data_IF_634583904003
#
_entry.id   IF_634583904003
#
_cell.length_a   1.000
_cell.length_b   1.000
_cell.length_c   1.000
_cell.angle_alpha   90.00
_cell.angle_beta   90.00
_cell.angle_gamma   90.00
#
_symmetry.space_group_name_H-M   'P 1'
#
loop_
_entity.id
_entity.type
_entity.pdbx_description
1 polymer ?
#
# COMPACT_ATOMS: atom_id res chain seq x y z
N UNK A 1 -17.40 64.63 1.65
CA UNK A 1 -16.91 65.78 0.74
C UNK A 1 -15.95 65.57 0.40
N UNK A 2 -15.39 65.61 -1.19
CA UNK A 2 -14.29 66.00 -1.68
C UNK A 2 -12.82 65.02 -0.95
N UNK A 3 -12.37 64.08 -1.73
CA UNK A 3 -11.52 63.84 -3.08
C UNK A 3 -9.97 63.51 -2.59
N UNK A 4 -9.44 62.28 -3.25
CA UNK A 4 -7.43 62.61 -3.55
C UNK A 4 -6.65 63.22 -3.10
N UNK A 5 -5.64 62.68 -2.78
CA UNK A 5 -4.46 62.81 -3.72
C UNK A 5 -3.31 61.26 -3.10
N UNK A 6 -2.78 60.45 -4.48
CA UNK A 6 -1.59 59.97 -4.57
C UNK A 6 -0.58 60.31 -4.61
N UNK A 7 0.44 59.95 -4.23
CA UNK A 7 1.92 60.32 -4.30
C UNK A 7 3.11 59.07 -4.38
N UNK A 8 3.13 58.50 -5.32
CA UNK A 8 4.42 57.86 -5.69
C UNK A 8 5.68 58.16 -5.35
N UNK A 9 7.03 57.61 -4.33
CA UNK A 9 8.07 58.37 -4.67
C UNK A 9 9.39 57.01 -5.22
N UNK A 10 9.62 57.39 -6.62
CA UNK A 10 10.86 56.69 -6.97
C UNK A 10 11.99 56.96 -6.11
N UNK A 11 12.90 55.65 -5.34
CA UNK A 11 14.21 56.95 -4.95
C UNK A 11 14.95 55.77 -6.13
N UNK A 12 15.55 55.82 -7.08
CA UNK A 12 16.88 55.60 -7.92
C UNK A 12 17.73 55.72 -6.34
N UNK A 13 18.94 54.74 -6.34
CA UNK A 13 20.15 55.19 -6.05
C UNK A 13 21.39 53.79 -6.56
N UNK A 14 21.88 54.82 -7.87
CA UNK A 14 22.93 54.10 -8.57
C UNK A 14 24.33 53.52 -8.39
N UNK A 15 24.88 52.18 -8.85
CA UNK A 15 26.23 52.08 -9.15
C UNK A 15 26.93 51.98 -7.81
N UNK A 16 27.81 50.59 -7.70
CA UNK A 16 28.69 50.96 -8.09
C UNK A 16 29.22 49.37 -8.63
N UNK A 17 29.84 49.48 -9.95
CA UNK A 17 30.86 48.70 -10.57
C UNK A 17 31.92 48.34 -9.70
N UNK A 18 32.65 46.94 -9.66
CA UNK A 18 33.65 46.43 -9.83
C UNK A 18 34.11 45.42 -10.54
N UNK A 19 34.50 45.62 -11.79
CA UNK A 19 35.37 45.16 -12.68
C UNK A 19 35.94 43.59 -12.29
N UNK A 20 35.97 42.45 -12.38
CA UNK A 20 37.20 41.41 -12.15
C UNK A 20 36.74 40.66 -13.98
N UNK A 21 37.81 40.99 -14.28
CA UNK A 21 38.08 39.88 -15.88
C UNK A 21 38.10 39.05 -15.26
N UNK A 22 37.01 37.78 -15.56
CA UNK A 22 37.98 36.21 -15.94
C UNK A 22 37.96 35.42 -17.52
N UNK A 23 39.15 35.22 -18.43
CA UNK A 23 39.20 34.32 -18.77
C UNK A 23 38.51 33.49 -19.45
N UNK A 24 38.04 33.06 -20.82
CA UNK A 24 37.06 31.94 -21.27
C UNK A 24 37.57 30.64 -21.40
N UNK A 25 36.70 29.70 -19.90
CA UNK A 25 37.32 28.36 -20.10
C UNK A 25 36.30 27.79 -20.96
N UNK A 26 37.24 26.98 -21.92
CA UNK A 26 36.71 26.35 -23.03
C UNK A 26 35.84 25.01 -22.64
N UNK A 27 35.26 24.72 -21.42
CA UNK A 27 34.12 23.70 -20.80
C UNK A 27 33.17 23.70 -20.90
N UNK A 28 32.41 24.96 -20.73
CA UNK A 28 30.75 24.99 -20.92
C UNK A 28 29.89 24.96 -22.25
N UNK A 29 31.08 24.63 -23.32
CA UNK A 29 30.26 24.84 -25.04
C UNK A 29 29.82 23.19 -25.37
N UNK A 30 30.37 22.06 -24.67
CA UNK A 30 30.60 21.10 -24.78
C UNK A 30 28.50 20.08 -23.91
N UNK A 31 28.45 20.67 -23.20
CA UNK A 31 27.41 20.47 -21.64
C UNK A 31 25.89 21.43 -23.13
N UNK A 32 25.97 22.59 -23.58
CA UNK A 32 24.81 23.05 -23.92
C UNK A 32 24.28 21.98 -25.27
N UNK A 33 25.27 21.85 -26.20
CA UNK A 33 24.91 20.98 -27.24
C UNK A 33 24.54 19.39 -26.67
N UNK A 34 24.75 19.10 -25.87
CA UNK A 34 23.69 17.40 -25.64
C UNK A 34 22.59 17.76 -24.69
N UNK A 35 21.99 18.85 -24.31
CA UNK A 35 20.44 19.09 -24.10
C UNK A 35 19.71 19.34 -25.31
N UNK A 36 20.45 19.91 -26.06
CA UNK A 36 19.53 20.21 -27.42
C UNK A 36 19.45 18.97 -28.08
N UNK A 37 20.42 18.04 -28.34
CA UNK A 37 20.36 16.83 -28.97
C UNK A 37 19.77 15.71 -27.98
N UNK A 38 19.31 15.87 -27.08
CA UNK A 38 17.98 14.76 -26.64
C UNK A 38 16.73 15.25 -26.60
N UNK A 39 16.69 16.42 -27.15
CA UNK A 39 15.12 17.34 -27.57
C UNK A 39 14.33 17.06 -28.69
N UNK A 40 15.11 16.52 -29.93
CA UNK A 40 15.21 16.28 -30.97
C UNK A 40 14.95 14.48 -31.13
N UNK A 41 14.89 13.62 -30.34
CA UNK A 41 14.51 12.73 -30.73
C UNK A 41 13.18 12.32 -29.61
N UNK A 42 12.19 13.02 -29.78
CA UNK A 42 10.67 12.67 -29.18
C UNK A 42 9.59 13.54 -29.71
N UNK A 43 9.51 13.41 -31.47
CA UNK A 43 8.77 13.93 -31.94
C UNK A 43 8.43 13.12 -33.13
N UNK A 44 8.83 11.98 -33.24
CA UNK A 44 7.72 10.53 -34.08
C UNK A 44 8.12 9.48 -33.74
N UNK A 45 7.19 8.83 -33.70
CA UNK A 45 6.36 7.31 -32.81
C UNK A 45 5.33 7.49 -31.67
N UNK A 46 4.56 8.52 -31.83
CA UNK A 46 3.28 8.35 -30.80
C UNK A 46 2.22 8.05 -31.90
N UNK A 47 2.16 6.88 -32.59
CA UNK A 47 1.06 6.29 -32.94
C UNK A 47 1.02 4.67 -32.91
N UNK A 48 0.14 4.01 -32.22
CA UNK A 48 -0.12 2.47 -31.66
C UNK A 48 0.52 1.87 -31.23
N UNK A 49 -0.05 2.21 -29.91
CA UNK A 49 -0.04 0.81 -28.94
C UNK A 49 -0.59 0.83 -27.81
N UNK A 50 -1.55 0.75 -27.60
CA UNK A 50 -2.28 0.74 -25.78
C UNK A 50 -1.59 -0.93 -25.51
N UNK A 51 -0.37 -1.36 -24.84
CA UNK A 51 -0.33 -2.44 -25.00
C UNK A 51 0.53 -2.32 -23.28
N UNK A 52 -0.41 -2.25 -22.35
CA UNK A 52 0.04 -2.27 -20.63
C UNK A 52 1.43 -3.31 -20.53
N UNK A 53 1.35 -4.57 -21.59
CA UNK A 53 2.75 -5.54 -21.16
C UNK A 53 3.78 -4.62 -21.81
N UNK A 54 4.33 -3.62 -22.69
CA UNK A 54 5.34 -2.64 -22.54
C UNK A 54 6.04 -2.07 -21.27
N UNK A 55 4.75 -1.55 -20.75
CA UNK A 55 4.86 -0.51 -19.52
C UNK A 55 5.33 -1.60 -18.41
N UNK A 56 4.89 -2.50 -18.41
CA UNK A 56 5.68 -3.32 -17.26
C UNK A 56 6.82 -4.11 -17.46
N UNK A 57 7.53 -4.68 -18.53
CA UNK A 57 8.90 -4.79 -19.11
C UNK A 57 9.94 -3.71 -19.60
N UNK A 58 9.21 -2.08 -19.18
CA UNK A 58 10.02 -0.82 -18.75
C UNK A 58 10.28 -1.17 -17.28
N UNK A 59 9.25 -0.63 -16.81
CA UNK A 59 9.16 -0.99 -15.19
C UNK A 59 10.23 -1.84 -14.59
N UNK A 60 10.33 -3.09 -15.09
CA UNK A 60 11.47 -4.39 -14.94
C UNK A 60 12.85 -4.40 -15.27
N UNK A 61 12.86 -3.34 -16.39
CA UNK A 61 14.31 -2.91 -16.75
C UNK A 61 14.56 -1.45 -15.65
N UNK A 62 13.74 -0.73 -15.41
CA UNK A 62 14.14 0.22 -14.53
C UNK A 62 14.43 -0.45 -12.83
N UNK A 63 13.65 -1.19 -12.81
CA UNK A 63 14.12 -2.06 -11.19
C UNK A 63 15.16 -2.79 -11.75
N UNK A 64 15.73 -3.31 -12.28
CA UNK A 64 17.21 -4.04 -12.53
C UNK A 64 18.27 -3.11 -13.54
N UNK A 65 18.35 -1.71 -13.35
CA UNK A 65 19.49 -0.64 -13.63
C UNK A 65 19.44 -0.43 -12.24
N UNK A 66 18.71 0.24 -11.22
CA UNK A 66 19.00 0.88 -9.83
C UNK A 66 19.12 -0.61 -8.90
N UNK A 67 19.17 -1.94 -9.36
CA UNK A 67 19.64 -3.18 -8.54
C UNK A 67 21.28 -3.12 -8.84
N UNK A 68 21.98 -2.57 -9.77
CA UNK A 68 23.11 -3.04 -10.88
C UNK A 68 24.38 -2.10 -10.04
N UNK A 69 23.69 -0.83 -9.57
CA UNK A 69 24.76 -0.02 -8.58
C UNK A 69 25.46 -0.82 -7.46
N UNK A 70 24.84 -1.44 -6.91
CA UNK A 70 25.28 -2.47 -5.73
C UNK A 70 25.91 -3.78 -6.08
N UNK A 71 26.44 -4.28 -7.18
CA UNK A 71 27.06 -5.06 -7.44
C UNK A 71 28.63 -5.09 -8.50
N UNK A 72 29.05 -3.64 -8.38
CA UNK A 72 30.67 -3.56 -8.98
C UNK A 72 31.32 -3.92 -7.94
N UNK A 73 31.92 -5.03 -7.11
CA UNK A 73 32.71 -5.30 -6.59
C UNK A 73 33.24 -6.34 -6.44
N UNK A 74 32.76 -7.59 -6.78
CA UNK A 74 32.78 -9.46 -7.23
C UNK A 74 33.55 -9.85 -8.08
N UNK A 75 33.28 -8.93 -9.77
CA UNK A 75 33.72 -10.04 -10.65
C UNK A 75 35.40 -10.39 -11.08
N UNK A 76 35.72 -9.92 -10.52
CA UNK A 76 37.24 -9.88 -11.01
C UNK A 76 38.07 -11.49 -10.44
N UNK A 77 37.25 -12.25 -9.69
CA UNK A 77 37.75 -13.79 -9.51
C UNK A 77 37.00 -14.71 -9.84
N UNK A 78 36.12 -14.68 -11.12
CA UNK A 78 35.24 -15.65 -12.18
C UNK A 78 35.64 -15.70 -13.08
N UNK A 79 36.91 -15.24 -13.61
CA UNK A 79 37.09 -15.46 -15.05
C UNK A 79 38.28 -16.41 -15.09
N UNK A 80 38.59 -17.02 -14.21
CA UNK A 80 40.44 -18.39 -14.46
C UNK A 80 39.41 -19.54 -14.53
N UNK A 81 38.18 -19.58 -14.16
CA UNK A 81 37.65 -21.06 -14.31
C UNK A 81 37.12 -21.97 -15.67
N UNK A 82 36.51 -21.17 -16.43
CA UNK A 82 36.18 -21.52 -17.86
C UNK A 82 36.80 -21.57 -19.13
N UNK A 83 38.03 -21.56 -18.83
CA UNK A 83 38.51 -22.02 -20.30
C UNK A 83 38.77 -23.84 -20.48
N UNK A 84 38.12 -24.83 -20.73
CA UNK A 84 38.69 -25.80 -21.56
C UNK A 84 37.20 -26.90 -21.56
N UNK A 85 36.75 -26.63 -22.68
CA UNK A 85 36.17 -27.55 -23.35
C UNK A 85 35.12 -27.68 -24.03
N UNK A 86 35.42 -27.15 -25.60
CA UNK A 86 34.15 -27.42 -26.69
C UNK A 86 33.53 -28.71 -26.18
N UNK A 87 32.23 -28.92 -26.61
CA UNK A 87 31.48 -29.77 -27.42
C UNK A 87 29.97 -29.62 -28.07
N UNK A 88 29.79 -29.90 -28.91
CA UNK A 88 28.43 -29.27 -29.73
C UNK A 88 27.32 -28.87 -29.13
N UNK A 89 27.04 -28.04 -29.88
CA UNK A 89 25.61 -27.31 -30.00
C UNK A 89 24.64 -27.95 -31.20
N UNK A 90 23.19 -28.71 -31.25
CA UNK A 90 22.65 -28.78 -32.06
C UNK A 90 21.79 -27.53 -32.19
N UNK A 91 21.49 -27.51 -33.27
CA UNK A 91 20.39 -25.98 -33.60
C UNK A 91 19.11 -27.00 -33.58
N UNK A 92 18.39 -27.01 -33.14
CA UNK A 92 16.50 -27.30 -32.86
C UNK A 92 16.11 -26.07 -32.49
N UNK A 93 15.40 -25.37 -33.60
CA UNK A 93 14.58 -24.35 -33.55
C UNK A 93 13.07 -25.21 -33.41
N UNK A 94 12.31 -25.12 -32.07
CA UNK A 94 10.82 -24.40 -31.50
C UNK A 94 11.16 -24.11 -29.93
N UNK A 95 11.39 -22.96 -29.59
CA UNK A 95 10.84 -22.22 -28.23
C UNK A 95 9.66 -21.71 -29.14
N UNK A 96 8.77 -22.83 -29.25
CA UNK A 96 7.28 -22.49 -28.93
C UNK A 96 6.30 -22.56 -27.74
N UNK A 97 7.16 -21.38 -27.13
CA UNK A 97 5.87 -21.33 -25.58
C UNK A 97 5.00 -20.49 -26.15
N UNK A 98 3.84 -21.43 -26.20
CA UNK A 98 2.62 -20.66 -25.89
C UNK A 98 2.91 -19.37 -24.78
N UNK A 99 2.37 -18.53 -25.17
CA UNK A 99 2.52 -16.86 -24.03
C UNK A 99 1.09 -17.56 -23.47
N UNK A 100 1.03 -18.16 -22.48
CA UNK A 100 -0.42 -18.08 -21.95
C UNK A 100 -0.44 -16.77 -21.36
N UNK A 101 -1.14 -15.57 -22.04
CA UNK A 101 -1.99 -14.62 -21.24
C UNK A 101 -1.38 -14.11 -20.00
N UNK A 102 -0.56 -13.64 -20.02
CA UNK A 102 -0.14 -12.68 -18.84
C UNK A 102 -0.81 -12.90 -17.32
N UNK A 103 -0.14 -13.27 -16.54
CA UNK A 103 -0.11 -13.25 -15.19
C UNK A 103 -0.65 -11.97 -14.77
N UNK A 104 -1.45 -11.72 -14.11
CA UNK A 104 -1.64 -10.29 -12.89
C UNK A 104 -0.56 -10.65 -11.80
N UNK A 105 0.63 -9.67 -12.59
CA UNK A 105 1.22 -9.90 -11.09
C UNK A 105 1.07 -9.31 -9.96
N UNK A 106 0.93 -10.44 -9.07
CA UNK A 106 0.01 -10.19 -7.65
C UNK A 106 1.13 -8.91 -6.54
N UNK A 107 1.02 -7.94 -6.56
CA UNK A 107 1.59 -6.73 -6.02
C UNK A 107 1.29 -6.76 -4.41
N UNK A 108 0.74 -7.92 -4.18
CA UNK A 108 0.76 -7.99 -3.14
C UNK A 108 1.33 -9.64 -2.48
N UNK A 109 2.17 -10.21 -3.57
CA UNK A 109 2.83 -11.02 -2.91
C UNK A 109 4.00 -11.24 -1.49
N UNK A 110 4.95 -10.07 -1.65
CA UNK A 110 5.33 -9.97 -0.10
C UNK A 110 4.93 -9.81 0.69
N UNK A 111 3.86 -9.07 0.82
CA UNK A 111 2.82 -8.76 1.55
C UNK A 111 2.49 -10.65 2.12
N UNK A 112 1.76 -11.09 1.47
CA UNK A 112 1.44 -12.47 1.19
C UNK A 112 2.67 -13.39 2.35
N UNK A 113 3.53 -13.22 1.69
CA UNK A 113 4.99 -13.81 2.43
C UNK A 113 5.15 -13.55 3.66
N UNK A 114 4.77 -12.53 4.24
CA UNK A 114 5.07 -11.64 5.26
C UNK A 114 4.09 -12.39 6.21
N UNK A 115 2.67 -12.43 5.79
CA UNK A 115 1.44 -12.63 6.80
C UNK A 115 1.70 -14.19 6.76
N UNK A 116 2.00 -15.09 5.84
CA UNK A 116 2.11 -16.55 6.13
C UNK A 116 3.45 -16.83 6.87
N UNK A 117 4.43 -16.13 7.31
CA UNK A 117 5.25 -16.37 7.67
C UNK A 117 5.24 -15.82 9.25
N UNK A 118 4.32 -14.91 9.36
CA UNK A 118 4.35 -13.93 11.17
C UNK A 118 3.14 -13.81 11.56
N UNK A 119 2.12 -14.71 10.74
CA UNK A 119 0.80 -14.50 11.38
C UNK A 119 0.09 -15.69 11.15
N UNK A 120 -0.42 -16.42 12.56
CA UNK A 120 -1.34 -17.56 12.78
C UNK A 120 -2.54 -17.64 12.09
N UNK A 121 -2.68 -19.28 12.13
CA UNK A 121 -3.95 -19.28 11.97
C UNK A 121 -5.21 -18.65 12.50
N UNK A 122 -5.02 -18.24 13.69
CA UNK A 122 -5.99 -17.28 14.83
C UNK A 122 -5.50 -15.81 14.54
N UNK A 123 -5.03 -15.43 13.63
CA UNK A 123 -4.47 -13.65 13.55
C UNK A 123 -3.52 -13.56 14.62
N UNK A 124 -2.90 -14.23 14.97
CA UNK A 124 -2.05 -13.48 16.53
C UNK A 124 -0.63 -13.48 15.63
N UNK A 125 -0.25 -12.47 15.69
CA UNK A 125 0.88 -11.76 15.21
C UNK A 125 2.31 -11.56 16.28
N UNK A 126 3.00 -12.90 15.44
CA UNK A 126 4.81 -12.28 16.09
C UNK A 126 5.58 -11.18 15.30
N UNK A 127 5.36 -10.32 16.77
CA UNK A 127 5.85 -8.97 16.25
C UNK A 127 7.44 -9.07 16.13
N UNK A 128 7.94 -10.27 17.34
CA UNK A 128 9.33 -9.99 17.56
C UNK A 128 9.64 -10.95 16.42
N UNK A 129 9.32 -11.96 15.57
CA UNK A 129 9.54 -12.79 14.02
C UNK A 129 9.33 -11.72 13.18
N UNK A 130 8.57 -10.79 13.38
CA UNK A 130 8.08 -10.12 12.15
C UNK A 130 9.19 -8.78 11.96
N UNK A 131 9.28 -7.83 13.20
CA UNK A 131 10.94 -7.44 13.31
C UNK A 131 12.06 -7.71 12.74
N UNK A 132 12.56 -9.15 12.56
CA UNK A 132 13.44 -9.80 11.78
C UNK A 132 13.28 -9.82 10.19
N UNK A 133 12.32 -9.19 9.63
CA UNK A 133 12.02 -8.97 8.22
C UNK A 133 11.36 -7.85 8.07
N UNK A 134 12.22 -7.05 8.76
CA UNK A 134 11.39 -5.28 8.72
C UNK A 134 11.85 -4.56 7.51
N UNK A 135 12.90 -4.60 6.73
CA UNK A 135 13.59 -4.41 5.14
C UNK A 135 12.29 -5.33 4.12
N UNK A 136 11.71 -6.01 3.87
CA UNK A 136 10.61 -7.08 3.22
C UNK A 136 9.69 -5.88 3.67
N UNK A 137 8.91 -5.62 4.66
CA UNK A 137 7.56 -4.83 4.96
C UNK A 137 7.99 -3.56 4.28
N UNK A 138 8.98 -3.08 4.49
CA UNK A 138 9.79 -1.48 3.79
C UNK A 138 9.39 -1.73 2.45
N UNK A 139 9.96 -2.41 1.91
CA UNK A 139 9.93 -3.10 0.58
C UNK A 139 8.62 -2.50 0.01
N UNK A 140 7.37 -3.82 0.43
CA UNK A 140 6.27 -3.89 0.57
C UNK A 140 5.28 -2.27 0.38
N UNK A 141 5.60 -1.38 1.56
CA UNK A 141 5.45 -0.21 1.72
C UNK A 141 5.36 0.67 0.13
N UNK A 142 6.96 0.38 0.04
CA UNK A 142 7.56 1.45 -1.44
C UNK A 142 6.55 1.06 -2.62
N UNK A 143 6.38 -0.53 -1.97
CA UNK A 143 5.57 -0.74 -3.67
C UNK A 143 4.51 0.24 -3.75
N UNK A 144 3.45 0.07 -2.47
CA UNK A 144 2.33 0.43 -2.75
C UNK A 144 2.60 1.82 -2.83
N UNK A 145 3.06 2.86 -2.11
CA UNK A 145 3.86 4.14 -2.21
C UNK A 145 3.83 4.46 -3.67
N UNK A 146 5.13 3.64 -4.75
CA UNK A 146 5.24 4.11 -6.21
C UNK A 146 3.41 3.98 -6.62
N UNK A 147 2.97 2.66 -6.62
CA UNK A 147 1.57 2.27 -7.42
C UNK A 147 0.41 2.85 -6.82
N UNK A 148 0.66 3.90 -5.63
CA UNK A 148 -0.38 5.13 -5.86
C UNK A 148 -0.29 5.98 -6.31
N UNK A 149 0.96 6.55 -6.60
CA UNK A 149 1.52 7.92 -7.49
C UNK A 149 1.29 7.77 -8.95
N UNK A 150 1.05 6.48 -9.48
CA UNK A 150 1.03 6.19 -11.19
C UNK A 150 -0.98 6.84 -11.23
N UNK A 151 -0.55 7.44 -12.48
CA UNK A 151 -1.75 7.83 -12.66
C UNK A 151 -3.01 7.00 -13.31
N UNK A 152 -2.68 5.55 -13.61
CA UNK A 152 -3.27 4.49 -13.72
C UNK A 152 -3.87 4.19 -12.37
N UNK A 153 -3.59 4.52 -11.25
CA UNK A 153 -4.20 4.01 -9.57
C UNK A 153 -5.61 4.39 -9.91
N UNK A 154 -6.15 5.79 -10.39
CA UNK A 154 -7.51 6.24 -10.69
C UNK A 154 -8.04 5.53 -11.52
N UNK A 155 -7.41 4.71 -12.00
CA UNK A 155 -8.51 3.94 -13.27
C UNK A 155 -8.91 2.08 -12.69
N UNK A 156 -7.92 2.01 -11.67
CA UNK A 156 -8.17 0.44 -11.26
C UNK A 156 -9.58 0.24 -10.63
N UNK A 157 -9.86 -0.76 -10.82
CA UNK A 157 -11.19 -1.30 -10.13
C UNK A 157 -11.76 -1.01 -8.73
N UNK A 158 -12.83 -1.10 -8.64
CA UNK A 158 -13.13 -1.16 -7.12
C UNK A 158 -12.51 -1.92 -6.19
N UNK A 159 -12.59 -3.13 -6.91
CA UNK A 159 -12.38 -4.44 -6.19
C UNK A 159 -10.70 -4.35 -6.12
N UNK A 160 -9.83 -3.44 -6.20
CA UNK A 160 -8.67 -3.36 -6.54
C UNK A 160 -8.00 -2.39 -5.54
N UNK A 161 -9.00 -1.12 -5.57
CA UNK A 161 -8.97 -0.24 -4.70
C UNK A 161 -9.22 -0.61 -3.13
N UNK A 162 -9.85 -1.54 -3.09
CA UNK A 162 -10.12 -2.25 -1.41
C UNK A 162 -8.81 -3.25 -1.18
N UNK A 163 -8.95 -4.14 -2.05
CA UNK A 163 -7.50 -4.70 -1.57
C UNK A 163 -6.48 -4.04 -1.14
N UNK A 164 -6.19 -3.07 -2.64
CA UNK A 164 -5.39 -2.15 -2.31
C UNK A 164 -4.81 -1.68 -0.97
N UNK A 165 -6.07 -0.94 -0.34
CA UNK A 165 -6.46 0.20 1.04
C UNK A 165 -6.16 -0.99 1.70
N UNK A 166 -6.99 -1.59 2.22
CA UNK A 166 -7.14 -2.93 3.41
C UNK A 166 -5.77 -3.37 3.74
N UNK A 167 -4.62 -3.75 2.56
CA UNK A 167 -3.72 -4.26 2.74
C UNK A 167 -2.82 -3.47 2.66
N UNK A 168 -2.45 -2.12 2.53
CA UNK A 168 -1.57 -0.91 3.02
C UNK A 168 -2.00 -0.58 4.57
N UNK A 169 -3.85 -0.50 4.79
CA UNK A 169 -3.90 0.02 5.56
C UNK A 169 -2.71 -1.26 7.29
N UNK A 170 -3.33 -2.41 6.99
CA UNK A 170 -2.73 -3.53 7.86
C UNK A 170 -1.24 -3.54 7.70
N UNK A 171 -0.30 -3.18 6.96
CA UNK A 171 1.24 -3.58 6.95
C UNK A 171 1.67 -2.13 7.44
N UNK A 172 0.68 -1.24 7.52
CA UNK A 172 1.26 0.07 8.03
C UNK A 172 0.92 -0.05 9.21
N UNK A 173 0.03 -0.08 9.83
CA UNK A 173 -0.43 -0.99 11.05
C UNK A 173 0.96 -1.80 11.70
N UNK A 174 1.08 -2.85 11.30
CA UNK A 174 2.23 -3.46 11.71
C UNK A 174 3.44 -2.92 11.79
N UNK A 175 3.69 -1.66 10.92
CA UNK A 175 4.97 -1.15 10.58
C UNK A 175 5.04 -0.45 11.93
N UNK A 176 3.91 0.42 12.49
CA UNK A 176 3.97 1.31 13.24
C UNK A 176 3.71 0.45 14.68
N UNK A 177 3.43 -0.81 15.12
CA UNK A 177 4.12 -1.48 16.13
C UNK A 177 5.27 -1.78 16.03
N UNK A 178 5.50 -2.66 14.92
CA UNK A 178 7.44 -2.65 14.80
C UNK A 178 8.15 -1.45 15.30
N UNK A 179 8.15 -0.60 14.73
CA UNK A 179 9.01 0.52 15.02
C UNK A 179 9.09 1.24 16.93
N UNK A 180 7.80 0.68 17.55
CA UNK A 180 7.26 1.09 18.93
C UNK A 180 7.83 -0.45 19.63
N UNK A 181 7.72 -1.41 19.06
CA UNK A 181 8.04 -2.80 19.89
C UNK A 181 9.27 -2.73 20.68
N UNK A 182 9.19 -3.28 22.11
CA UNK A 182 7.66 -3.87 22.70
C UNK A 182 6.94 -2.92 23.47
N UNK A 183 5.72 -2.88 22.90
CA UNK A 183 4.45 -2.33 23.62
C UNK A 183 2.98 -2.95 23.71
N UNK A 184 2.41 -2.70 24.64
CA UNK A 184 1.55 -3.67 25.40
C UNK A 184 0.39 -3.70 24.31
N UNK A 185 -0.02 -2.05 23.94
CA UNK A 185 -0.77 -1.60 23.62
C UNK A 185 -0.99 -0.66 22.66
N UNK A 186 -1.58 -0.59 21.26
CA UNK A 186 -1.03 0.65 20.24
C UNK A 186 -1.18 1.46 20.94
N UNK A 187 -2.81 1.85 22.22
CA UNK A 187 -2.97 2.64 22.30
C UNK A 187 -1.75 3.77 23.54
N UNK A 188 -0.87 2.90 23.72
CA UNK A 188 0.08 3.68 24.31
C UNK A 188 1.10 4.53 23.58
N UNK A 189 0.99 4.36 22.06
CA UNK A 189 1.94 4.88 21.12
C UNK A 189 1.01 6.54 21.37
N UNK A 190 1.55 7.42 21.16
CA UNK A 190 0.87 8.83 21.41
C UNK A 190 0.80 8.70 19.85
N UNK A 191 -0.88 9.09 19.46
CA UNK A 191 -1.92 9.70 18.66
C UNK A 191 -1.73 8.51 17.33
N UNK A 192 -1.59 7.50 17.72
CA UNK A 192 -1.36 5.95 16.95
C UNK A 192 -1.94 6.26 15.32
N UNK A 193 -3.07 6.73 15.23
CA UNK A 193 -3.66 6.77 14.15
C UNK A 193 -3.65 7.93 13.56
N UNK A 194 -2.98 9.43 14.16
CA UNK A 194 -2.93 10.39 12.98
C UNK A 194 -2.03 10.48 12.71
N UNK A 195 -0.87 9.68 13.32
CA UNK A 195 0.47 10.22 12.62
C UNK A 195 0.72 9.97 11.47
N UNK A 196 1.11 11.26 10.72
CA UNK A 196 1.52 11.33 8.98
C UNK A 196 2.60 10.65 8.72
N UNK A 197 2.68 9.11 8.46
CA UNK A 197 4.60 8.46 8.75
C UNK A 197 4.72 8.12 7.35
N UNK A 198 3.45 8.32 6.46
CA UNK A 198 4.13 6.90 5.31
C UNK A 198 3.22 7.70 3.90
N UNK A 199 4.56 8.30 3.23
CA UNK A 199 4.57 8.80 1.72
C UNK A 199 3.96 8.01 0.60
N UNK A 200 3.22 8.59 0.24
CA UNK A 200 2.37 8.27 -1.22
C UNK A 200 2.40 9.08 -2.56
N UNK A 201 2.99 9.22 -3.08
CA UNK A 201 3.32 9.98 -3.73
C UNK A 201 3.70 11.76 -3.47
N UNK A 202 3.11 12.74 -3.46
CA UNK A 202 3.26 13.94 -2.61
C UNK A 202 2.38 14.12 -1.50
N UNK A 203 1.56 13.05 -1.10
CA UNK A 203 0.74 13.03 -0.43
C UNK A 203 0.96 12.08 1.19
N UNK A 204 1.55 12.37 2.26
CA UNK A 204 1.55 11.98 3.37
C UNK A 204 0.28 11.61 4.07
N UNK A 205 -0.11 10.23 4.62
CA UNK A 205 -0.90 9.15 5.26
C UNK A 205 -0.99 8.96 6.18
N UNK A 206 -1.82 9.10 7.45
CA UNK A 206 -1.99 8.24 8.80
C UNK A 206 -2.99 7.01 8.48
N UNK A 207 -2.80 6.23 9.59
CA UNK A 207 -4.16 5.29 9.30
C UNK A 207 -5.34 6.19 9.59
N UNK A 208 -5.63 6.60 10.32
CA UNK A 208 -7.13 7.58 10.14
C UNK A 208 -7.71 7.86 8.58
N UNK A 209 -6.78 8.64 8.06
CA UNK A 209 -6.97 9.03 6.42
C UNK A 209 -7.57 7.87 5.73
N UNK A 210 -6.91 6.57 5.81
CA UNK A 210 -7.03 5.55 5.20
C UNK A 210 -7.98 4.46 5.45
N UNK A 211 -8.35 4.69 6.72
CA UNK A 211 -9.86 4.47 6.96
C UNK A 211 -11.08 5.14 7.01
N UNK A 212 -11.34 6.49 7.81
CA UNK A 212 -12.21 7.42 7.55
C UNK A 212 -12.84 8.13 6.38
N UNK A 213 -11.37 8.14 5.47
CA UNK A 213 -11.62 9.42 4.70
C UNK A 213 -12.01 8.20 3.04
N UNK A 214 -10.87 6.81 3.05
CA UNK A 214 -11.08 6.34 1.74
C UNK A 214 -11.97 4.75 2.08
N UNK A 215 -11.76 4.13 2.71
CA UNK A 215 -12.11 2.75 2.68
C UNK A 215 -13.38 3.32 3.23
N UNK A 216 -13.72 3.59 4.88
CA UNK A 216 -15.17 4.06 4.77
C UNK A 216 -16.17 4.58 4.00
N UNK A 217 -15.67 5.23 2.66
CA UNK A 217 -16.29 6.05 1.65
C UNK A 217 -16.66 5.03 0.35
N UNK A 218 -15.83 3.84 0.62
CA UNK A 218 -16.43 2.98 -0.82
C UNK A 218 -17.19 1.98 -0.32
N UNK A 219 -18.10 2.47 0.47
CA UNK A 219 -19.49 1.53 1.27
C UNK A 219 -19.12 -0.04 0.92
N UNK A 220 -18.50 -0.02 1.79
CA UNK A 220 -18.32 -1.81 2.28
C UNK A 220 -18.04 -2.16 3.37
N UNK A 221 -19.14 -2.37 4.31
CA UNK A 221 -18.89 -2.22 5.85
C UNK A 221 -18.15 -3.70 6.43
N UNK A 222 -17.76 -4.72 5.05
CA UNK A 222 -16.60 -5.49 6.12
C UNK A 222 -15.54 -5.30 6.07
N UNK A 223 -14.79 -4.27 5.63
CA UNK A 223 -13.91 -3.36 5.80
C UNK A 223 -13.82 -3.78 7.48
N UNK A 224 -14.26 -3.25 8.49
CA UNK A 224 -14.28 -3.45 9.74
C UNK A 224 -13.91 -4.85 10.22
N UNK A 225 -13.67 -5.77 9.10
CA UNK A 225 -13.61 -7.37 9.52
C UNK A 225 -12.41 -7.35 8.91
N UNK A 226 -11.73 -6.83 8.15
CA UNK A 226 -10.38 -7.07 6.96
C UNK A 226 -8.99 -5.90 7.28
N UNK A 227 -9.64 -4.99 8.26
CA UNK A 227 -8.57 -4.21 8.85
C UNK A 227 -8.48 -3.95 10.60
N UNK A 228 -7.03 -4.38 10.50
CA UNK A 228 -6.67 -4.62 11.84
C UNK A 228 -6.16 -3.45 12.86
N UNK A 229 -6.36 -3.16 13.84
CA UNK A 229 -5.69 -1.93 14.93
C UNK A 229 -4.74 -2.66 15.78
N UNK A 230 -4.46 -3.86 15.58
CA UNK A 230 -3.35 -4.83 16.82
C UNK A 230 -3.98 -4.63 17.78
N UNK A 231 -5.06 -4.85 18.20
CA UNK A 231 -5.81 -5.51 19.62
C UNK A 231 -6.30 -6.74 19.86
N UNK A 232 -6.20 -7.22 20.78
CA UNK A 232 -6.57 -8.62 21.00
C UNK A 232 -8.54 -8.59 20.33
N UNK A 233 -9.21 -7.72 20.87
CA UNK A 233 -10.77 -8.02 20.26
C UNK A 233 -10.99 -7.30 19.15
N UNK A 234 -9.81 -6.88 18.24
CA UNK A 234 -10.07 -6.39 17.09
C UNK A 234 -10.20 -7.57 16.29
N UNK A 235 -11.10 -7.25 14.72
CA UNK A 235 -10.81 -8.82 14.02
C UNK A 235 -9.33 -9.53 14.02
N UNK A 236 -9.13 -10.74 13.73
CA UNK A 236 -8.08 -11.36 13.59
C UNK A 236 -7.34 -10.78 11.71
N UNK A 237 -5.89 -10.24 12.29
CA UNK A 237 -5.44 -9.96 10.90
C UNK A 237 -5.10 -11.57 9.96
N UNK A 238 -5.79 -11.74 8.81
CA UNK A 238 -5.44 -12.40 7.91
C UNK A 238 -4.42 -13.15 7.27
N UNK A 239 -3.87 -14.39 7.44
CA UNK A 239 -2.45 -14.36 7.44
C UNK A 239 -2.18 -14.98 5.75
N UNK A 240 -3.28 -13.96 4.74
CA UNK A 240 -2.97 -13.93 3.67
C UNK A 240 -3.69 -12.62 2.84
N UNK A 241 -2.99 -11.80 1.85
CA UNK A 241 -3.47 -10.43 1.49
C UNK A 241 -4.96 -11.11 0.85
N UNK A 242 -5.23 -9.75 0.91
CA UNK A 242 -6.54 -9.28 -0.29
C UNK A 242 -6.24 -9.38 -1.29
N UNK A 243 -6.85 -9.75 -2.42
CA UNK A 243 -6.53 -9.79 -3.93
C UNK A 243 -7.76 -9.23 -4.42
N UNK A 244 -7.79 -8.43 -5.71
CA UNK A 244 -9.47 -8.27 -6.50
C UNK A 244 -9.60 -9.22 -6.72
N UNK A 245 -9.08 -10.70 -7.54
CA UNK A 245 -10.07 -11.93 -7.89
C UNK A 245 -10.53 -12.45 -6.43
N UNK A 246 -10.07 -12.66 -5.45
CA UNK A 246 -10.88 -13.23 -4.40
C UNK A 246 -11.40 -12.14 -3.27
N UNK A 247 -11.28 -11.16 -3.56
CA UNK A 247 -12.00 -9.83 -2.77
C UNK A 247 -13.23 -10.40 -1.29
N UNK A 248 -14.19 -10.86 -2.90
CA UNK A 248 -15.39 -10.71 -2.21
C UNK A 248 -15.71 -12.24 -1.27
N UNK A 249 -15.05 -13.63 -1.58
CA UNK A 249 -14.72 -14.56 -1.26
C UNK A 249 -13.93 -14.37 0.53
N UNK A 250 -13.04 -13.45 0.49
CA UNK A 250 -12.34 -13.05 1.66
C UNK A 250 -12.81 -12.05 2.48
N UNK A 251 -13.69 -11.15 2.25
CA UNK A 251 -13.99 -10.48 2.98
C UNK A 251 -15.37 -11.48 3.37
N UNK A 252 -16.12 -11.97 2.80
CA UNK A 252 -17.17 -12.77 3.14
C UNK A 252 -16.59 -13.39 4.00
N UNK A 253 -15.55 -14.53 4.18
CA UNK A 253 -15.00 -15.36 5.47
C UNK A 253 -14.30 -14.77 6.07
N UNK A 254 -13.91 -13.55 6.29
CA UNK A 254 -13.56 -12.35 7.40
C UNK A 254 -14.59 -12.11 8.36
N UNK A 255 -15.85 -11.84 7.77
CA UNK A 255 -17.00 -11.38 8.22
C UNK A 255 -17.48 -12.59 9.12
N UNK A 256 -18.13 -14.07 8.52
CA UNK A 256 -18.27 -14.56 8.88
C UNK A 256 -17.71 -15.48 10.27
N UNK A 257 -16.41 -15.68 10.03
CA UNK A 257 -15.22 -15.79 11.33
C UNK A 257 -15.25 -15.12 12.26
N UNK A 258 -15.27 -13.60 12.10
CA UNK A 258 -15.60 -12.63 13.12
C UNK A 258 -16.98 -12.98 13.64
N UNK A 259 -17.96 -12.72 13.01
CA UNK A 259 -19.10 -13.28 13.52
C UNK A 259 -19.42 -14.34 14.75
N UNK A 260 -18.54 -15.71 14.13
CA UNK A 260 -18.89 -16.97 15.29
C UNK A 260 -17.82 -17.17 16.39
N UNK A 261 -16.78 -15.92 16.45
CA UNK A 261 -15.61 -15.78 16.89
C UNK A 261 -16.75 -15.57 18.80
N UNK A 262 -16.64 -16.13 19.82
CA UNK A 262 -17.79 -16.50 21.02
C UNK A 262 -16.87 -15.24 21.74
N UNK A 263 -15.56 -15.23 21.48
CA UNK A 263 -14.51 -14.42 22.82
C UNK A 263 -15.27 -12.65 22.26
N UNK A 264 -15.41 -12.43 20.81
CA UNK A 264 -16.28 -11.17 20.51
C UNK A 264 -17.25 -10.79 20.50
N UNK A 265 -18.28 -11.87 20.10
CA UNK A 265 -19.89 -12.17 19.79
C UNK A 265 -20.12 -13.38 20.74
N UNK A 266 -21.81 -12.79 21.02
CA UNK A 266 -22.54 -13.84 21.52
C UNK A 266 -23.53 -13.62 20.90
N UNK A 267 -24.32 -14.85 19.76
CA UNK A 267 -25.34 -14.10 18.81
C UNK A 267 -26.21 -15.00 19.03
N UNK A 268 -28.09 -15.37 19.13
CA UNK A 268 -28.59 -15.83 19.21
C UNK A 268 -30.06 -15.46 18.67
N UNK A 269 -31.06 -16.00 18.14
CA UNK A 269 -32.28 -15.45 17.56
C UNK A 269 -32.68 -14.42 18.68
N UNK A 270 -32.77 -13.93 19.66
CA UNK A 270 -33.38 -13.04 20.74
C UNK A 270 -32.83 -11.95 21.73
N UNK A 271 -31.49 -12.36 21.23
CA UNK A 271 -30.35 -11.22 22.10
C UNK A 271 -28.76 -11.99 21.42
N UNK A 272 -28.50 -10.42 21.72
CA UNK A 272 -26.70 -9.93 20.80
C UNK A 272 -26.33 -9.59 22.07
N UNK A 273 -24.78 -9.95 22.12
CA UNK A 273 -23.93 -9.74 23.01
C UNK A 273 -22.82 -9.65 21.87
N UNK A 274 -22.58 -8.33 21.56
CA UNK A 274 -21.89 -7.97 19.83
C UNK A 274 -20.15 -7.21 20.26
N UNK A 275 -18.85 -7.55 19.86
CA UNK A 275 -17.82 -6.48 20.06
C UNK A 275 -18.35 -4.89 19.93
N UNK A 276 -17.82 -4.03 20.33
CA UNK A 276 -17.93 -2.77 20.13
C UNK A 276 -17.44 -1.95 18.95
N UNK A 277 -16.85 -3.11 17.85
CA UNK A 277 -17.00 -2.62 16.71
C UNK A 277 -18.33 -2.34 16.01
N UNK A 278 -19.35 -2.86 16.23
CA UNK A 278 -20.91 -2.56 15.88
C UNK A 278 -21.21 -1.14 16.40
N UNK A 279 -20.68 -0.80 17.50
CA UNK A 279 -21.15 0.52 18.26
C UNK A 279 -20.63 1.63 17.48
N UNK A 280 -19.36 1.39 17.34
CA UNK A 280 -18.54 2.24 16.81
C UNK A 280 -18.76 3.06 15.28
N UNK A 281 -18.87 1.95 14.98
CA UNK A 281 -18.83 1.69 13.24
C UNK A 281 -20.62 1.58 12.57
N UNK A 282 -21.72 1.73 13.71
CA UNK A 282 -22.91 2.16 13.44
C UNK A 282 -23.37 2.06 12.52
N UNK A 283 -23.55 3.41 11.69
CA UNK A 283 -23.94 4.06 10.65
C UNK A 283 -22.91 3.33 9.33
N UNK A 284 -22.05 2.55 9.17
CA UNK A 284 -21.48 2.32 8.37
C UNK A 284 -22.32 0.42 7.73
N UNK A 285 -22.74 -0.30 9.15
CA UNK A 285 -23.55 -1.66 9.16
C UNK A 285 -25.16 -1.26 8.84
N UNK A 286 -25.63 -0.01 9.13
CA UNK A 286 -26.94 0.55 8.94
C UNK A 286 -27.29 1.31 7.44
N UNK A 287 -26.08 1.14 6.37
CA UNK A 287 -26.60 1.95 5.02
C UNK A 287 -27.04 1.10 3.93
N UNK A 288 -27.52 -0.08 4.20
CA UNK A 288 -27.90 -1.01 3.20
C UNK A 288 -29.31 -2.02 4.07
N UNK A 289 -29.86 -1.74 4.92
CA UNK A 289 -30.86 -2.36 5.81
C UNK A 289 -30.24 -2.02 7.55
N UNK A 290 -31.09 -2.38 8.48
CA UNK A 290 -30.44 -2.54 9.61
C UNK A 290 -29.38 -3.42 10.35
N UNK A 291 -28.68 -3.02 11.28
CA UNK A 291 -27.71 -4.11 12.18
C UNK A 291 -28.20 -5.46 11.61
N UNK A 292 -29.37 -5.96 12.15
CA UNK A 292 -29.72 -7.38 12.04
C UNK A 292 -30.27 -7.40 11.05
N UNK A 293 -30.58 -6.84 9.64
CA UNK A 293 -30.09 -7.34 8.28
C UNK A 293 -29.01 -7.62 8.13
N UNK A 294 -28.04 -6.99 8.12
CA UNK A 294 -26.35 -6.98 8.32
C UNK A 294 -26.05 -8.62 8.73
N UNK A 295 -26.27 -8.64 9.84
CA UNK A 295 -25.90 -10.04 10.62
C UNK A 295 -26.72 -11.25 9.82
N UNK A 296 -27.58 -11.15 9.37
CA UNK A 296 -28.43 -12.30 9.42
C UNK A 296 -27.99 -12.78 8.15
N UNK A 297 -26.71 -11.86 6.85
CA UNK A 297 -26.55 -12.25 5.97
C UNK A 297 -25.40 -13.29 5.86
N UNK A 298 -24.55 -13.01 7.02
CA UNK A 298 -23.56 -13.84 7.25
C UNK A 298 -23.31 -14.56 8.43
N UNK A 299 -24.86 -14.37 9.21
CA UNK A 299 -24.87 -15.84 10.54
C UNK A 299 -25.69 -17.26 9.90
N UNK A 300 -25.66 -18.02 10.61
CA UNK A 300 -26.35 -19.16 10.12
C UNK A 300 -27.63 -19.32 11.02
N UNK A 301 -27.81 -18.45 12.16
CA UNK A 301 -28.59 -18.21 13.05
C UNK A 301 -29.62 -17.21 12.32
N UNK A 302 -31.48 -17.33 12.66
CA UNK A 302 -32.23 -16.25 12.14
C UNK A 302 -32.18 -15.40 13.14
N UNK A 303 -31.73 -14.03 13.08
CA UNK A 303 -32.20 -13.21 14.43
C UNK A 303 -33.16 -12.52 14.52
N UNK A 304 -34.06 -12.48 15.33
CA UNK A 304 -35.20 -11.39 15.47
C UNK A 304 -34.93 -10.25 15.41
N UNK A 305 -35.48 -9.56 14.50
CA UNK A 305 -35.70 -7.65 14.27
C UNK A 305 -35.91 -7.16 15.94
N UNK A 306 -36.11 -7.70 16.69
CA UNK A 306 -36.60 -7.38 18.06
C UNK A 306 -35.28 -8.14 19.20
N UNK A 307 -34.28 -8.48 18.58
CA UNK A 307 -33.18 -9.05 19.61
C UNK A 307 -32.78 -7.85 20.21
N UNK A 308 -32.75 -8.11 21.76
CA UNK A 308 -32.08 -7.20 22.86
C UNK A 308 -30.46 -7.33 22.56
N UNK A 309 -30.07 -6.09 21.84
CA UNK A 309 -28.44 -5.88 21.45
C UNK A 309 -27.68 -5.00 22.95
N UNK A 310 -26.46 -6.09 23.00
CA UNK A 310 -25.50 -5.39 24.02
C UNK A 310 -24.24 -5.89 23.84
N UNK A 311 -23.41 -5.06 24.30
CA UNK A 311 -21.94 -5.14 24.13
C UNK A 311 -21.00 -5.35 24.77
N UNK A 312 -19.72 -6.32 24.27
CA UNK A 312 -18.85 -6.95 25.12
C UNK A 312 -17.91 -6.00 24.86
N UNK A 313 -17.13 -5.85 26.60
CA UNK A 313 -15.50 -5.08 26.73
C UNK A 313 -14.35 -5.30 25.28
N UNK A 314 -13.49 -4.63 25.42
CA UNK A 314 -12.81 -4.32 24.01
C UNK A 314 -11.52 -4.40 25.40
N UNK A 315 -11.31 -5.07 24.44
CA UNK A 315 -9.19 -5.67 25.40
C UNK A 315 -8.46 -5.02 24.21
N UNK A 316 -7.71 -3.84 24.58
CA UNK A 316 -6.49 -3.41 23.24
C UNK A 316 -5.20 -3.85 24.11
N UNK A 317 -5.36 -5.09 24.47
CA UNK A 317 -3.77 -5.46 24.76
C UNK A 317 -3.58 -5.79 22.72
N UNK A 318 -2.45 -6.14 23.04
CA UNK A 318 -1.66 -6.31 21.65
C UNK A 318 -1.87 -7.20 20.89
N UNK A 319 -2.42 -7.82 20.12
CA UNK A 319 -2.60 -9.03 19.50
C UNK A 319 -1.39 -9.99 19.26
N UNK A 320 -0.41 -10.29 19.83
CA UNK A 320 0.96 -11.14 19.88
C UNK A 320 0.75 -12.62 20.41
#
# INVERSE_FOLDING_TARGET
>A
MKQLLALALLVLFCACKSTKQTVPNTQIATNTIKKEAIAEIKMDTINKTNDSSYIIKKAKYLITEDVKIAEYDLVDKRQKFISNKKDSIPKNNEFNQILTKTEHSNIHFLWNELLQKHVSANGNVNYKSFKTDYKKLLEYINILAILKSKPEFDSISREEKLAFWINAYNALTIDLIIKNYPVKSIKDIKDPWEQRLWQFGDKWYNLEDIEHKILRKMDEPRIHFAIVCASYSCPKLQNSAFTADNLEQQLTLATQEFLSDTNRNEISENALKLSKIFKWFDKDFEQNGSLIDFLNKYTAITISAKAKISYKDYNWDLND
#
